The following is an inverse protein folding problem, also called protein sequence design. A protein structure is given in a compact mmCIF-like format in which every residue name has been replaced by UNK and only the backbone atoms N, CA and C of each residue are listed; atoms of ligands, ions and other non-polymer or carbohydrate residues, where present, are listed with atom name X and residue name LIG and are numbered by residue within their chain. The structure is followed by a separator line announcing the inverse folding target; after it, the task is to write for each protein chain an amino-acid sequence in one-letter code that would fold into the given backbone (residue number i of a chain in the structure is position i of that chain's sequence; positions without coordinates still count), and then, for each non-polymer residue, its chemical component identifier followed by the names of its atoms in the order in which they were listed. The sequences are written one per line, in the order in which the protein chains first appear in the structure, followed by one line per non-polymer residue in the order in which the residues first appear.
data_IF_263363385352
#
_entry.id   IF_263363385352
#
_cell.length_a   1.000
_cell.length_b   1.000
_cell.length_c   1.000
_cell.angle_alpha   90.00
_cell.angle_beta   90.00
_cell.angle_gamma   90.00
#
_symmetry.space_group_name_H-M   'P 1'
#
loop_
_entity.id
_entity.type
_entity.pdbx_description
1 polymer ?
#
# COMPACT_ATOMS: atom_id res chain seq x y z
N UNK A 1 -11.02 -0.82 -30.28
CA UNK A 1 -11.41 0.52 -28.99
C UNK A 1 -11.84 -0.41 -27.71
N UNK A 2 -11.54 -0.34 -26.36
CA UNK A 2 -11.53 -1.23 -25.27
C UNK A 2 -12.53 0.17 -24.12
N UNK A 3 -14.12 -0.27 -24.03
CA UNK A 3 -14.03 0.84 -22.35
C UNK A 3 -12.89 1.06 -21.46
N UNK A 4 -12.25 0.06 -21.04
CA UNK A 4 -11.93 0.43 -19.89
C UNK A 4 -10.24 -0.54 -20.13
N UNK A 5 -9.17 0.07 -20.63
CA UNK A 5 -7.77 0.11 -21.07
C UNK A 5 -7.15 -0.40 -19.72
N UNK A 6 -7.56 -0.32 -18.18
CA UNK A 6 -6.97 -0.37 -17.40
C UNK A 6 -7.25 -1.97 -17.32
N UNK A 7 -8.28 -2.50 -17.21
CA UNK A 7 -8.40 -4.19 -16.60
C UNK A 7 -7.77 -4.77 -18.05
N UNK A 8 -7.33 -4.30 -18.82
CA UNK A 8 -6.71 -5.21 -20.03
C UNK A 8 -5.37 -4.82 -19.95
N UNK A 9 -4.69 -4.20 -18.93
CA UNK A 9 -3.51 -3.56 -19.45
C UNK A 9 -2.50 -4.17 -18.96
N UNK A 10 -2.63 -5.51 -17.55
CA UNK A 10 -2.08 -6.30 -17.34
C UNK A 10 -1.41 -7.41 -17.86
N UNK A 11 -2.77 -7.92 -18.73
CA UNK A 11 -2.85 -8.84 -19.47
C UNK A 11 -2.16 -8.64 -20.90
N UNK A 12 -2.36 -7.33 -21.36
CA UNK A 12 -1.17 -6.77 -22.80
C UNK A 12 0.32 -7.02 -22.10
N UNK A 13 0.75 -5.85 -21.08
CA UNK A 13 1.87 -6.41 -20.62
C UNK A 13 2.55 -7.67 -20.08
N UNK A 14 2.11 -8.87 -19.73
CA UNK A 14 1.66 -9.90 -19.15
C UNK A 14 2.54 -10.67 -20.73
N UNK A 15 1.87 -10.49 -21.96
CA UNK A 15 1.83 -10.95 -23.25
C UNK A 15 3.24 -10.18 -23.85
N UNK A 16 3.21 -9.16 -24.23
CA UNK A 16 4.29 -8.67 -24.77
C UNK A 16 4.88 -7.63 -24.24
N UNK A 17 5.29 -7.82 -22.91
CA UNK A 17 6.60 -7.31 -21.89
C UNK A 17 7.39 -8.02 -21.51
N UNK A 18 7.43 -9.28 -22.01
CA UNK A 18 7.88 -10.22 -21.25
C UNK A 18 9.58 -10.40 -22.29
N UNK A 19 9.82 -9.91 -23.08
CA UNK A 19 11.21 -9.71 -24.08
C UNK A 19 11.38 -8.62 -24.03
N UNK A 20 13.24 -8.45 -23.64
CA UNK A 20 14.12 -7.35 -23.64
C UNK A 20 13.84 -6.82 -24.80
N UNK A 21 13.95 -5.18 -24.91
CA UNK A 21 14.34 -4.55 -26.00
C UNK A 21 14.89 -4.75 -27.06
N UNK A 22 16.19 -5.78 -26.56
CA UNK A 22 17.33 -6.19 -27.67
C UNK A 22 16.84 -7.68 -28.43
N UNK A 23 15.88 -8.49 -27.55
CA UNK A 23 15.28 -9.51 -28.44
C UNK A 23 14.96 -9.34 -29.54
N UNK A 24 14.83 -9.44 -30.74
CA UNK A 24 14.31 -9.25 -32.36
C UNK A 24 13.30 -10.16 -32.26
N UNK A 25 12.65 -10.84 -31.14
CA UNK A 25 10.97 -10.86 -31.41
C UNK A 25 10.45 -9.89 -30.70
N UNK A 26 11.19 -8.91 -30.31
CA UNK A 26 10.46 -7.75 -29.67
C UNK A 26 9.40 -6.95 -29.93
N UNK A 27 8.23 -6.79 -29.85
CA UNK A 27 7.03 -6.10 -30.82
C UNK A 27 6.74 -4.71 -29.34
N UNK A 28 7.80 -4.11 -30.62
CA UNK A 28 7.29 -2.12 -29.19
C UNK A 28 5.68 -2.17 -29.43
N UNK A 29 5.24 -1.68 -27.90
CA UNK A 29 3.78 -1.80 -27.95
C UNK A 29 3.95 -0.19 -26.66
N UNK A 30 2.80 0.74 -27.24
CA UNK A 30 2.43 1.41 -26.14
C UNK A 30 0.93 1.28 -25.60
N UNK A 31 0.61 1.43 -24.29
CA UNK A 31 -0.36 1.68 -24.09
C UNK A 31 -0.90 3.25 -24.04
N UNK A 32 -1.89 3.54 -24.93
CA UNK A 32 -2.67 5.17 -24.36
C UNK A 32 -3.90 4.90 -23.30
N UNK A 33 -4.03 5.72 -23.49
CA UNK A 33 -5.16 5.88 -22.27
C UNK A 33 -4.94 5.45 -20.90
N UNK A 34 -4.21 4.70 -20.14
CA UNK A 34 -4.12 3.93 -19.09
C UNK A 34 -4.35 5.22 -18.00
N UNK A 35 -5.21 5.23 -17.45
CA UNK A 35 -5.16 6.15 -15.86
C UNK A 35 -3.88 6.40 -15.27
N UNK A 36 -3.90 8.08 -14.68
CA UNK A 36 -2.29 8.10 -13.92
C UNK A 36 -2.43 7.35 -13.06
N UNK A 37 -3.67 7.26 -12.40
CA UNK A 37 -3.04 6.15 -10.84
C UNK A 37 -2.56 4.51 -11.08
N UNK A 38 -3.07 4.24 -12.47
CA UNK A 38 -2.27 2.10 -13.04
C UNK A 38 -0.90 2.82 -13.11
N UNK A 39 -0.28 3.94 -13.22
CA UNK A 39 0.85 4.41 -13.61
C UNK A 39 2.17 4.13 -12.18
N UNK A 40 1.69 5.80 -11.96
CA UNK A 40 2.27 6.03 -10.86
C UNK A 40 1.87 5.32 -9.36
N UNK A 41 3.32 4.65 -8.79
CA UNK A 41 3.73 3.80 -7.86
C UNK A 41 3.31 4.21 -6.48
N UNK A 42 3.29 5.26 -6.27
CA UNK A 42 2.79 6.17 -5.24
C UNK A 42 0.96 6.26 -5.18
N UNK A 43 0.50 5.99 -6.14
CA UNK A 43 -1.24 6.33 -6.72
C UNK A 43 -1.05 4.67 -5.97
N UNK A 44 -0.54 3.87 -6.67
CA UNK A 44 -0.89 2.50 -6.68
C UNK A 44 -0.94 2.17 -5.10
N UNK A 45 -0.17 2.48 -4.57
CA UNK A 45 0.15 2.69 -3.29
C UNK A 45 -0.91 3.20 -2.04
N UNK A 46 -1.28 3.96 -2.06
CA UNK A 46 -2.32 4.94 -2.19
C UNK A 46 -3.81 4.29 -2.52
N UNK A 47 -4.05 3.34 -3.37
CA UNK A 47 -5.08 2.65 -3.29
C UNK A 47 -5.01 1.42 -2.62
N UNK A 48 -4.02 0.73 -2.49
CA UNK A 48 -3.92 -0.78 -1.56
C UNK A 48 -4.02 -0.03 -0.16
N UNK A 49 -3.46 1.18 0.56
CA UNK A 49 -3.56 2.05 1.53
C UNK A 49 -5.35 1.76 1.83
N UNK A 50 -6.20 2.89 0.59
CA UNK A 50 -7.67 2.64 0.83
C UNK A 50 -8.52 1.01 0.42
N UNK A 51 -7.74 0.32 0.54
CA UNK A 51 -8.12 -0.72 0.58
C UNK A 51 -8.11 -1.67 1.87
N UNK A 52 -7.14 -1.08 2.94
CA UNK A 52 -7.41 -1.88 4.18
C UNK A 52 -7.85 -2.51 4.85
N UNK A 53 -10.07 -1.69 5.06
CA UNK A 53 -10.90 -2.20 5.55
C UNK A 53 -10.99 -3.70 5.21
N UNK A 54 -11.07 -3.82 3.78
CA UNK A 54 -11.07 -5.46 3.11
C UNK A 54 -9.67 -5.94 2.73
N UNK A 55 -8.53 -5.72 3.37
CA UNK A 55 -7.51 -6.56 3.34
C UNK A 55 -7.71 -7.52 4.45
N UNK A 56 -7.12 -8.39 3.62
CA UNK A 56 -6.52 -9.72 4.26
C UNK A 56 -5.44 -9.92 4.38
N UNK A 57 -4.26 -8.40 4.20
CA UNK A 57 -2.81 -8.77 4.91
C UNK A 57 -2.19 -9.79 4.40
N UNK A 58 -2.46 -10.17 3.22
CA UNK A 58 -1.68 -11.00 2.11
C UNK A 58 0.06 -10.80 2.23
N UNK A 59 1.02 -11.75 2.18
CA UNK A 59 2.38 -11.06 2.25
C UNK A 59 2.34 -10.21 0.77
N UNK A 60 1.82 -10.61 0.03
CA UNK A 60 1.69 -10.37 -1.19
C UNK A 60 1.72 -8.43 -1.25
N UNK A 61 0.54 -8.47 -0.63
CA UNK A 61 0.27 -7.18 -0.61
C UNK A 61 0.98 -6.13 0.25
N UNK A 62 1.50 -6.15 1.10
CA UNK A 62 2.54 -6.19 1.67
C UNK A 62 3.88 -5.68 1.10
N UNK A 63 4.39 -6.86 0.28
CA UNK A 63 5.82 -6.42 -0.15
C UNK A 63 5.43 -5.45 -1.57
N UNK A 64 4.32 -5.27 -1.98
CA UNK A 64 3.79 -4.30 -3.52
C UNK A 64 3.98 -3.39 -2.74
N UNK A 65 3.38 -2.56 -1.64
CA UNK A 65 3.53 -1.78 -0.68
C UNK A 65 4.73 -1.37 -0.13
N UNK A 66 5.73 -2.49 -0.13
CA UNK A 66 6.84 -2.07 0.13
C UNK A 66 7.96 -1.62 -1.20
N UNK A 67 7.63 -2.59 -2.36
CA UNK A 67 8.08 -2.12 -3.66
C UNK A 67 7.60 -0.27 -3.72
N UNK A 68 6.91 -0.06 -3.07
CA UNK A 68 7.13 1.70 -3.64
C UNK A 68 8.00 2.45 -3.12
N UNK A 69 8.84 3.24 -3.59
CA UNK A 69 10.12 4.11 -2.93
C UNK A 69 9.81 5.14 -1.89
N UNK A 70 8.70 6.01 -2.02
CA UNK A 70 8.19 6.89 -1.83
C UNK A 70 7.64 6.49 -0.01
N UNK A 71 7.01 5.13 -0.29
CA UNK A 71 6.54 4.57 1.28
C UNK A 71 8.09 3.80 1.99
N UNK A 72 8.73 3.12 1.24
CA UNK A 72 9.67 2.21 1.77
C UNK A 72 10.86 3.19 2.48
N UNK A 73 11.17 4.75 2.44
CA UNK A 73 11.37 5.63 2.67
C UNK A 73 11.21 6.28 3.70
N UNK A 74 9.92 6.52 3.99
CA UNK A 74 8.93 6.67 4.96
C UNK A 74 9.26 5.86 6.13
N UNK A 75 9.61 4.94 6.11
CA UNK A 75 10.00 3.34 7.21
C UNK A 75 11.19 3.28 7.96
N UNK A 76 12.09 3.86 6.72
CA UNK A 76 13.81 3.27 6.82
C UNK A 76 14.36 2.49 5.99
N UNK A 77 13.06 1.62 5.10
CA UNK A 77 13.78 0.55 4.70
C UNK A 77 14.44 0.93 3.33
N UNK A 78 15.24 0.14 2.94
CA UNK A 78 16.29 0.50 1.88
C UNK A 78 15.82 -0.66 0.79
N UNK A 79 16.03 -0.83 -0.54
CA UNK A 79 15.65 -1.34 -1.46
C UNK A 79 16.84 -2.81 -1.77
N UNK A 80 17.76 -2.97 -0.90
CA UNK A 80 18.92 -3.39 -0.80
C UNK A 80 18.28 -4.50 0.90
N UNK A 81 17.27 -4.06 1.06
CA UNK A 81 16.90 -4.54 2.65
C UNK A 81 15.58 -6.05 2.22
N UNK A 82 14.89 -5.76 0.69
CA UNK A 82 14.10 -6.55 0.76
C UNK A 82 13.91 -7.62 0.72
N UNK A 83 15.12 -8.24 -0.03
CA UNK A 83 15.49 -9.58 -0.20
C UNK A 83 15.96 -10.58 1.26
N UNK A 84 15.97 -9.62 2.22
CA UNK A 84 16.49 -9.98 3.83
C UNK A 84 14.61 -9.97 4.36
N UNK A 85 13.95 -9.06 4.26
CA UNK A 85 12.72 -9.00 4.61
C UNK A 85 11.94 -10.19 4.40
N UNK A 86 12.27 -10.45 2.90
CA UNK A 86 11.17 -11.51 2.50
C UNK A 86 11.76 -13.03 3.10
N UNK A 87 13.27 -12.75 2.72
CA UNK A 87 13.89 -14.54 3.77
C UNK A 87 12.64 -14.89 4.54
N UNK A 88 13.26 -13.11 6.05
CA UNK A 88 12.24 -13.60 6.84
C UNK A 88 11.03 -14.08 7.39
N UNK A 89 10.04 -13.04 6.16
CA UNK A 89 8.54 -13.12 6.33
C UNK A 89 8.33 -15.02 5.87
N UNK A 90 9.13 -15.11 4.99
CA UNK A 90 9.07 -16.72 4.71
C UNK A 90 9.34 -17.85 5.24
N UNK A 91 10.48 -17.44 6.40
CA UNK A 91 11.24 -18.35 7.00
C UNK A 91 10.34 -18.50 8.49
N UNK A 92 9.73 -16.96 8.77
CA UNK A 92 8.59 -16.79 10.05
C UNK A 92 7.19 -17.78 10.22
N UNK A 93 7.30 -18.22 8.68
CA UNK A 93 6.13 -18.65 7.96
C UNK A 93 4.86 -17.52 7.85
N UNK A 94 5.19 -16.68 7.62
CA UNK A 94 4.28 -15.76 7.83
C UNK A 94 3.64 -15.49 6.22
N UNK A 95 2.41 -15.85 6.42
CA UNK A 95 1.22 -15.91 4.74
C UNK A 95 -0.09 -14.77 4.74
N UNK A 96 -0.39 -14.35 5.79
CA UNK A 96 -1.84 -13.69 5.24
C UNK A 96 -2.46 -13.07 6.99
N UNK A 97 -3.21 -12.21 7.11
CA UNK A 97 -3.51 -12.03 8.61
C UNK A 97 -2.94 -11.14 9.46
N UNK A 98 -3.20 -10.29 9.88
CA UNK A 98 -2.64 -9.04 11.14
C UNK A 98 -2.39 -10.20 12.44
N UNK A 99 -3.74 -10.65 12.68
CA UNK A 99 -3.57 -11.59 14.04
C UNK A 99 -5.08 -12.53 14.02
N UNK A 100 -5.11 -13.02 14.97
CA UNK A 100 -6.62 -13.65 15.33
C UNK A 100 -7.67 -12.52 15.20
N UNK A 101 -7.56 -11.73 15.86
CA UNK A 101 -9.04 -10.42 15.81
C UNK A 101 -9.43 -10.05 14.89
N UNK A 102 -8.31 -9.70 13.79
CA UNK A 102 -8.44 -9.16 12.60
C UNK A 102 -8.78 -10.57 11.56
N UNK A 103 -8.54 -11.72 11.45
CA UNK A 103 -9.16 -13.07 10.62
C UNK A 103 -10.40 -13.16 11.50
N UNK A 104 -11.03 -13.23 12.73
CA UNK A 104 -12.13 -13.28 13.41
C UNK A 104 -13.31 -11.78 12.88
N UNK A 105 -12.75 -10.58 12.31
CA UNK A 105 -13.26 -9.80 11.45
C UNK A 105 -13.31 -10.17 10.05
N UNK A 106 -13.14 -11.40 9.85
CA UNK A 106 -13.34 -11.95 8.59
C UNK A 106 -14.01 -13.47 8.63
N UNK A 107 -15.41 -13.16 9.31
CA UNK A 107 -15.74 -14.74 9.99
C UNK A 107 -14.90 -16.07 10.16
N UNK A 108 -13.62 -15.56 10.67
CA UNK A 108 -12.67 -16.95 11.12
C UNK A 108 -12.66 -17.11 12.04
N UNK A 109 -12.31 -18.27 13.01
CA UNK A 109 -12.02 -18.64 14.67
C UNK A 109 -10.40 -17.72 14.93
N UNK A 110 -11.26 -17.32 16.02
CA UNK A 110 -10.16 -16.29 16.63
C UNK A 110 -8.88 -16.77 17.37
N UNK A 111 -8.80 -18.06 17.15
CA UNK A 111 -7.96 -19.07 17.70
C UNK A 111 -6.94 -19.43 16.47
N UNK A 112 -6.88 -18.90 15.29
CA UNK A 112 -5.96 -18.99 14.49
C UNK A 112 -4.90 -17.82 14.19
N UNK A 113 -4.23 -18.13 14.86
CA UNK A 113 -3.32 -16.98 14.92
C UNK A 113 -1.88 -17.41 14.39
N UNK A 114 -1.74 -18.56 13.71
CA UNK A 114 -0.73 -19.51 13.05
C UNK A 114 -0.73 -18.56 11.44
N UNK A 115 0.21 -18.37 11.10
CA UNK A 115 1.00 -17.75 9.70
C UNK A 115 0.20 -16.58 9.91
N UNK A 116 0.08 -15.63 11.03
CA UNK A 116 0.06 -14.09 10.70
C UNK A 116 1.18 -13.32 11.07
N UNK A 117 0.77 -12.32 10.78
CA UNK A 117 2.06 -11.31 10.74
C UNK A 117 2.22 -11.04 12.28
N UNK A 118 1.41 -10.63 13.18
CA UNK A 118 1.92 -10.83 14.59
C UNK A 118 2.52 -11.48 15.12
N UNK A 119 1.80 -13.29 14.78
CA UNK A 119 2.60 -14.46 14.93
C UNK A 119 4.14 -14.82 14.43
N UNK A 120 3.93 -14.55 12.96
CA UNK A 120 5.21 -14.71 12.30
C UNK A 120 6.73 -13.39 13.31
N UNK A 121 5.95 -12.23 13.12
CA UNK A 121 7.11 -11.35 14.15
C UNK A 121 7.15 -11.63 15.65
N UNK A 122 6.36 -12.38 16.63
CA UNK A 122 6.71 -12.93 17.66
C UNK A 122 7.40 -14.25 17.67
N UNK A 123 7.89 -14.85 16.45
CA UNK A 123 8.62 -16.06 16.20
C UNK A 123 10.33 -14.90 15.75
N UNK A 124 10.08 -14.22 15.05
CA UNK A 124 11.62 -13.21 14.79
C UNK A 124 11.75 -12.47 16.25
N UNK A 125 10.79 -12.29 16.82
CA UNK A 125 11.60 -11.66 18.28
C UNK A 125 12.06 -12.63 19.10
N UNK A 126 11.74 -13.26 19.10
CA UNK A 126 11.84 -14.47 19.69
C UNK A 126 13.08 -15.13 19.70
N UNK A 127 13.49 -15.46 18.35
CA UNK A 127 14.59 -15.54 17.64
C UNK A 127 15.97 -14.89 18.46
N UNK A 128 15.51 -13.49 17.96
CA UNK A 128 16.30 -12.63 18.15
C UNK A 128 17.23 -12.59 19.67
N UNK A 129 16.06 -12.41 20.66
CA UNK A 129 16.41 -12.78 21.79
C UNK A 129 17.03 -14.07 22.72
N UNK A 130 16.37 -15.26 22.44
CA UNK A 130 16.39 -16.46 22.81
C UNK A 130 17.81 -17.30 21.89
N UNK A 131 17.87 -16.82 20.22
CA UNK A 131 18.61 -17.66 19.41
C UNK A 131 17.62 -19.29 19.13
N UNK A 132 18.48 -20.27 19.15
CA UNK A 132 18.12 -21.24 19.03
C UNK A 132 17.74 -22.32 20.25
N UNK A 133 16.50 -21.13 21.06
CA UNK A 133 16.16 -22.19 22.21
C UNK A 133 14.74 -22.85 21.74
N UNK A 134 14.52 -23.64 23.02
CA UNK A 134 13.01 -24.49 22.58
C UNK A 134 12.00 -23.36 22.64
N UNK A 135 11.05 -23.99 22.26
CA UNK A 135 9.78 -23.21 21.80
C UNK A 135 9.08 -22.88 23.49
N UNK A 136 8.76 -21.64 23.62
CA UNK A 136 8.36 -20.68 24.52
C UNK A 136 7.08 -20.56 24.38
N UNK A 137 6.40 -20.82 25.23
CA UNK A 137 4.92 -20.83 25.42
C UNK A 137 4.37 -21.75 24.25
N UNK A 138 4.59 -22.95 23.00
CA UNK A 138 4.46 -23.27 22.17
C UNK A 138 4.89 -22.64 21.31
N UNK A 139 5.45 -21.62 20.94
CA UNK A 139 5.93 -20.33 20.20
C UNK A 139 7.52 -20.68 19.59
N UNK A 140 7.75 -21.45 18.26
CA UNK A 140 8.91 -22.04 17.85
C UNK A 140 9.89 -20.60 17.18
N UNK A 141 11.08 -20.34 17.65
CA UNK A 141 11.67 -19.14 18.04
C UNK A 141 11.90 -19.17 16.45
N UNK A 142 12.16 -17.97 15.44
CA UNK A 142 12.88 -18.15 13.94
C UNK A 142 14.15 -17.83 14.50
N UNK A 143 15.47 -18.02 14.35
CA UNK A 143 16.96 -17.46 14.96
C UNK A 143 17.24 -16.94 13.57
N UNK A 144 17.34 -16.55 12.09
CA UNK A 144 17.86 -16.10 11.68
C UNK A 144 17.61 -14.36 11.47
N UNK A 145 17.03 -13.69 12.18
CA UNK A 145 17.04 -12.65 13.00
C UNK A 145 18.12 -12.34 13.68
N UNK A 146 19.53 -12.07 12.75
CA UNK A 146 20.14 -11.69 13.56
C UNK A 146 21.33 -10.46 13.21
N UNK A 147 22.79 -10.23 13.91
CA UNK A 147 23.12 -9.26 13.85
C UNK A 147 22.63 -7.64 13.67
N UNK A 148 23.16 -7.33 12.77
CA UNK A 148 22.98 -5.63 12.51
C UNK A 148 21.35 -6.07 11.17
N UNK A 149 21.42 -6.25 10.48
CA UNK A 149 20.08 -6.83 9.96
C UNK A 149 18.67 -6.75 11.01
N UNK A 150 18.97 -7.58 12.23
CA UNK A 150 18.11 -7.49 13.25
C UNK A 150 17.54 -5.90 13.20
N UNK A 151 18.15 -5.00 12.91
CA UNK A 151 17.05 -3.72 12.96
C UNK A 151 15.73 -3.53 11.77
N UNK A 152 16.28 -4.22 10.84
CA UNK A 152 14.87 -4.35 10.27
C UNK A 152 13.91 -4.67 10.56
N UNK A 153 13.59 -5.52 11.88
CA UNK A 153 12.70 -5.15 12.06
C UNK A 153 11.69 -5.12 13.16
N UNK A 154 12.17 -3.66 13.21
CA UNK A 154 11.63 -2.41 13.96
C UNK A 154 10.78 -1.09 12.72
N UNK A 155 11.21 -1.38 11.35
CA UNK A 155 10.92 -0.76 10.68
C UNK A 155 9.21 -1.58 10.44
N UNK A 156 9.78 -2.85 9.91
CA UNK A 156 8.72 -3.90 9.39
C UNK A 156 7.74 -3.78 10.42
N UNK A 157 7.80 -3.98 11.81
CA UNK A 157 6.49 -3.58 12.99
C UNK A 157 6.00 -2.34 12.92
N UNK A 158 6.97 -1.56 13.10
CA UNK A 158 6.20 -0.08 12.45
C UNK A 158 5.33 -0.03 11.51
N UNK A 159 5.48 -0.40 10.63
CA UNK A 159 4.82 -0.63 8.98
C UNK A 159 3.47 -1.48 9.46
N UNK A 160 3.39 -2.20 10.04
CA UNK A 160 2.45 -3.08 10.22
C UNK A 160 1.24 -2.65 11.71
N UNK A 161 2.14 -2.08 12.15
CA UNK A 161 1.06 -1.41 13.61
C UNK A 161 0.35 -0.02 13.14
N UNK A 162 1.26 0.74 11.81
CA UNK A 162 0.48 1.85 11.16
C UNK A 162 -0.40 1.51 10.34
N UNK A 163 -0.30 0.43 9.49
CA UNK A 163 -1.29 -0.57 8.47
C UNK A 163 -2.76 -0.82 9.43
N UNK A 164 -2.31 -1.01 10.59
CA UNK A 164 -3.50 -1.63 11.57
C UNK A 164 -4.47 -0.82 12.03
N UNK A 165 -3.97 0.75 12.30
CA UNK A 165 -4.44 1.92 12.36
C UNK A 165 -5.08 2.60 11.45
N UNK A 166 -3.94 2.47 10.32
CA UNK A 166 -5.19 3.62 9.10
C UNK A 166 -6.25 2.56 9.03
N UNK A 167 -6.79 1.09 8.66
CA UNK A 167 -7.76 0.16 8.63
C UNK A 167 -8.80 0.23 9.45
N UNK A 168 -8.32 0.64 10.82
CA UNK A 168 -9.37 0.73 11.75
C UNK A 168 -10.02 2.50 12.05
N UNK A 169 -9.49 3.54 11.17
CA UNK A 169 -9.68 4.68 11.04
C UNK A 169 -9.98 5.06 9.72
N UNK A 170 -10.23 3.85 9.11
CA UNK A 170 -10.75 4.17 7.07
C UNK A 170 -11.63 3.40 7.46
N UNK A 171 -12.42 2.12 8.73
CA UNK A 171 -13.75 1.65 8.88
C UNK A 171 -14.89 2.37 9.41
N UNK A 172 -14.54 3.90 10.19
CA UNK A 172 -15.33 4.88 10.05
C UNK A 172 -15.89 5.54 9.28
N UNK A 173 -17.14 5.55 9.22
CA UNK A 173 -18.16 6.78 8.41
C UNK A 173 -17.75 7.98 9.17
N UNK A 174 -17.81 9.06 8.53
CA UNK A 174 -16.97 10.01 9.05
C UNK A 174 -17.91 11.52 8.31
N UNK A 175 -17.67 13.03 9.01
CA UNK A 175 -17.74 13.56 8.17
C UNK A 175 -16.97 14.38 7.20
N UNK A 176 -17.02 14.99 6.41
CA UNK A 176 -15.97 15.40 5.19
C UNK A 176 -14.75 16.59 5.64
N UNK A 177 -14.71 16.80 7.06
CA UNK A 177 -13.58 17.38 7.66
C UNK A 177 -12.89 16.67 8.11
N UNK A 178 -13.45 15.59 9.12
CA UNK A 178 -12.45 14.38 9.71
C UNK A 178 -12.04 13.40 8.20
N UNK A 179 -12.67 13.29 7.39
CA UNK A 179 -11.83 12.38 6.09
C UNK A 179 -10.77 12.70 5.57
N UNK A 180 -10.87 14.16 5.27
CA UNK A 180 -9.75 15.55 4.81
C UNK A 180 -8.47 15.13 6.07
N UNK A 181 -8.87 15.22 7.23
CA UNK A 181 -7.66 15.16 8.48
C UNK A 181 -7.37 13.28 8.51
N UNK A 182 -8.44 12.38 8.23
CA UNK A 182 -7.73 11.25 8.25
C UNK A 182 -6.84 10.59 7.36
N UNK A 183 -7.02 11.43 6.07
CA UNK A 183 -6.59 11.19 4.81
C UNK A 183 -4.97 12.09 4.30
N UNK A 184 -4.89 13.19 4.76
CA UNK A 184 -3.85 14.03 5.11
C UNK A 184 -2.96 13.31 6.25
N UNK A 185 -3.41 13.05 7.47
CA UNK A 185 -2.89 12.33 8.54
C UNK A 185 -2.18 10.89 7.51
N UNK A 186 -2.89 9.92 6.61
CA UNK A 186 -2.53 8.73 5.87
C UNK A 186 -1.42 9.81 5.20
N UNK A 187 -1.83 9.86 4.01
CA UNK A 187 -0.69 10.36 3.34
C UNK A 187 0.90 10.98 3.72
N UNK A 188 0.84 11.77 5.13
CA UNK A 188 1.73 11.91 5.60
C UNK A 188 2.47 10.75 6.48
N UNK A 189 1.74 9.71 7.19
CA UNK A 189 2.15 8.49 7.62
C UNK A 189 2.88 7.65 7.02
N UNK A 190 2.51 7.78 5.55
CA UNK A 190 2.58 6.38 4.90
C UNK A 190 3.78 6.47 3.60
N UNK A 191 3.71 7.92 3.16
CA UNK A 191 4.65 8.78 2.10
C UNK A 191 5.53 9.76 2.68
N UNK A 192 6.92 9.82 1.64
CA UNK A 192 8.09 10.42 1.94
C UNK A 192 8.25 10.91 0.19
N UNK A 193 8.19 12.10 0.21
CA UNK A 193 8.62 12.36 -1.45
C UNK A 193 10.52 11.89 -1.53
N UNK A 194 10.74 10.98 -2.93
CA UNK A 194 11.84 10.79 -2.98
C UNK A 194 12.42 12.02 -4.23
N UNK A 195 11.46 12.49 -5.02
CA UNK A 195 12.04 13.17 -6.25
C UNK A 195 10.68 14.13 -5.68
N UNK A 196 11.08 15.12 -6.94
CA UNK A 196 9.85 16.25 -7.24
C UNK A 196 9.04 15.90 -7.88
N UNK A 197 8.96 15.10 -8.75
CA UNK A 197 7.32 14.20 -9.19
C UNK A 197 6.75 13.58 -7.90
N UNK A 198 7.03 12.99 -7.01
CA UNK A 198 6.29 12.35 -5.50
C UNK A 198 5.84 13.84 -5.18
N UNK A 199 6.89 14.50 -4.77
CA UNK A 199 6.30 16.13 -3.92
C UNK A 199 5.29 16.52 -4.80
N UNK A 200 5.11 17.12 -6.01
CA UNK A 200 4.54 17.64 -6.69
C UNK A 200 3.03 16.24 -7.00
N UNK A 201 2.86 15.18 -6.87
CA UNK A 201 1.84 14.63 -6.44
C UNK A 201 0.98 14.20 -5.07
N UNK A 202 2.10 14.57 -4.01
CA UNK A 202 1.45 14.61 -2.90
C UNK A 202 0.78 16.04 -2.64
N UNK A 203 1.71 16.87 -3.20
CA UNK A 203 0.47 18.14 -2.89
C UNK A 203 -0.61 18.18 -3.68
N UNK A 204 -0.81 17.67 -4.85
CA UNK A 204 -2.30 17.54 -5.66
C UNK A 204 -3.40 17.03 -5.20
N UNK A 205 -2.49 15.68 -4.53
CA UNK A 205 -3.57 14.87 -3.75
C UNK A 205 -4.12 15.72 -2.57
N UNK A 206 -3.73 16.25 -1.76
CA UNK A 206 -3.50 17.58 -0.57
C UNK A 206 -4.87 18.37 -0.93
N UNK A 207 -3.91 19.25 -2.29
CA UNK A 207 -4.99 19.94 -2.70
C UNK A 207 -6.64 19.54 -2.90
N UNK A 208 -6.63 18.25 -3.61
CA UNK A 208 -7.96 17.88 -3.92
C UNK A 208 -8.73 17.35 -2.75
N UNK A 209 -8.25 17.44 -2.12
CA UNK A 209 -9.11 17.11 -0.75
C UNK A 209 -9.16 18.17 0.06
N UNK A 210 -8.75 19.61 -0.08
CA UNK A 210 -9.12 20.78 0.33
C UNK A 210 -10.29 21.41 -0.56
N UNK A 211 -10.22 21.38 -1.96
CA UNK A 211 -11.00 21.29 -2.75
C UNK A 211 -12.58 20.83 -2.81
N UNK A 212 -12.09 19.42 -2.42
CA UNK A 212 -13.41 18.75 -1.75
C UNK A 212 -14.14 19.27 -0.60
N UNK A 213 -13.39 19.40 0.44
CA UNK A 213 -14.22 19.90 1.63
C UNK A 213 -14.59 21.42 1.04
N UNK A 214 -14.00 22.38 0.90
CA UNK A 214 -14.75 23.42 0.40
C UNK A 214 -15.64 23.23 -0.46
N UNK A 215 -16.00 22.40 -1.45
CA UNK A 215 -16.72 21.92 -2.34
C UNK A 215 -18.54 21.78 -1.29
N UNK A 216 -17.85 21.05 -0.46
CA UNK A 216 -18.78 20.28 1.20
C UNK A 216 -19.44 21.28 1.93
N UNK A 217 -18.79 22.31 2.30
CA UNK A 217 -19.03 23.28 2.95
C UNK A 217 -19.71 24.21 2.30
N UNK A 218 -19.48 24.53 1.23
CA UNK A 218 -20.47 25.75 -0.20
C UNK A 218 -21.71 25.31 -0.08
N UNK A 219 -22.05 23.37 -0.45
CA UNK A 219 -23.41 22.86 -0.12
C UNK A 219 -24.27 22.91 0.90
N UNK A 220 -23.33 23.43 2.13
CA UNK A 220 -23.72 23.14 3.40
C UNK A 220 -23.87 21.68 4.31
N UNK A 221 -23.00 20.48 3.48
CA UNK A 221 -22.66 19.33 3.05
C UNK A 221 -21.97 18.98 4.26
N UNK A 222 -22.37 18.21 6.26
CA UNK A 222 -21.62 17.75 6.80
C UNK A 222 -21.97 15.97 7.30
N UNK A 223 -23.09 15.66 6.69
CA UNK A 223 -23.55 14.20 6.67
C UNK A 223 -22.07 12.88 6.91
N UNK A 224 -21.76 12.24 7.64
CA UNK A 224 -21.26 11.00 7.86
C UNK A 224 -21.01 10.02 6.15
N UNK A 225 -20.25 10.65 5.76
CA UNK A 225 -19.88 9.83 4.52
C UNK A 225 -19.04 8.30 4.71
N UNK A 226 -19.27 7.34 4.33
CA UNK A 226 -18.42 5.84 3.83
C UNK A 226 -17.06 6.18 3.01
N UNK A 227 -15.79 5.39 3.21
CA UNK A 227 -14.61 5.56 2.70
C UNK A 227 -14.92 5.64 0.82
N UNK A 228 -15.54 4.68 0.23
CA UNK A 228 -15.96 4.00 -1.04
C UNK A 228 -16.30 5.46 -1.45
N UNK A 229 -17.50 6.51 -1.29
CA UNK A 229 -17.97 7.70 -1.69
C UNK A 229 -16.74 8.63 -1.75
N UNK A 230 -15.83 8.90 -0.58
CA UNK A 230 -14.86 9.48 -0.77
C UNK A 230 -13.56 9.35 -1.39
N UNK A 231 -13.30 8.22 -1.65
CA UNK A 231 -12.02 8.01 -2.39
C UNK A 231 -12.84 7.08 -3.87
N UNK A 232 -13.69 7.70 -4.21
CA UNK A 232 -14.15 8.00 -5.66
C UNK A 232 -14.44 9.05 -6.20
N UNK A 233 -14.61 10.08 -5.38
CA UNK A 233 -14.82 11.88 -5.68
C UNK A 233 -13.71 12.46 -5.46
N UNK A 234 -12.79 11.96 -4.48
CA UNK A 234 -11.33 12.54 -4.26
C UNK A 234 -9.97 12.51 -5.68
N UNK A 235 -10.26 10.69 -5.80
CA UNK A 235 -9.15 10.27 -6.78
C UNK A 235 -10.05 10.67 -8.11
N UNK A 236 -11.12 10.59 -8.84
CA UNK A 236 -11.73 11.18 -9.88
C UNK A 236 -11.35 12.67 -10.06
N UNK A 237 -10.86 13.44 -9.11
CA UNK A 237 -10.33 14.66 -9.78
C UNK A 237 -8.58 14.57 -10.21
N UNK A 238 -7.93 13.39 -9.83
CA UNK A 238 -6.81 13.10 -10.26
C UNK A 238 -7.16 12.80 -11.50
N UNK A 239 -7.63 12.03 -12.47
CA UNK A 239 -7.57 11.93 -13.59
C UNK A 239 -8.16 12.79 -14.93
N UNK A 240 -9.12 13.44 -14.37
CA UNK A 240 -9.43 14.77 -15.30
C UNK A 240 -8.26 15.70 -15.08
N UNK A 241 -7.42 16.11 -14.44
CA UNK A 241 -6.03 17.00 -14.30
C UNK A 241 -5.42 16.66 -15.78
N UNK A 242 -5.18 15.16 -15.83
CA UNK A 242 -3.98 14.48 -16.93
C UNK A 242 -4.55 14.31 -18.34
N UNK A 243 -6.15 14.46 -18.26
CA UNK A 243 -6.32 14.12 -19.64
C UNK A 243 -6.21 16.23 -20.05
N UNK A 244 -7.01 17.09 -19.71
CA UNK A 244 -6.58 17.93 -19.55
C UNK A 244 -5.24 18.80 -20.24
N UNK A 245 -4.41 18.35 -19.73
CA UNK A 245 -2.61 18.61 -20.13
C UNK A 245 -2.54 17.97 -21.53
N UNK A 246 -2.96 17.21 -21.90
CA UNK A 246 -2.94 15.88 -22.84
C UNK A 246 -3.02 16.54 -24.27
N UNK A 247 -4.58 17.38 -23.97
CA UNK A 247 -5.04 17.89 -25.49
C UNK A 247 -4.25 19.58 -25.36
N UNK A 248 -3.47 19.98 -24.83
CA UNK A 248 -2.58 21.00 -24.83
C UNK A 248 -1.15 20.73 -25.43
N UNK A 249 -0.86 19.65 -25.19
CA UNK A 249 0.53 19.32 -25.77
C UNK A 249 0.35 18.37 -26.80
N UNK A 250 -0.12 19.16 -28.53
CA UNK A 250 -0.17 18.66 -29.10
C UNK A 250 0.93 17.88 -29.86
N UNK A 251 0.88 16.81 -30.15
CA UNK A 251 1.92 16.02 -30.92
C UNK A 251 2.19 16.64 -31.84
N UNK A 252 3.32 17.26 -32.20
CA UNK A 252 3.79 17.25 -33.37
C UNK A 252 4.47 15.95 -34.15
#
# INVERSE_FOLDING_TARGET
MVPDINAYAPHIQAVFGQLDRQDPRFIPFTLADQGRRAREPLLIALEHLLRLPHSRFAVSDILDLLDVPALRARFGIGETDLPTLQRWIEGAGIRWGLDGAQRQSLDLPADLEQNTWRFGLRRMLLGYAAGKALALHGIEPYDEVAGLEAALAGPLLNLLEYLEVARLDLLQAASPGVWVERLRALLNVFFKAQNDADELLLNQLLLGLEDWLETCNQAGFSEPLALNVVHEVWLAGMEQGGLSQRFLAGSV
#
